data_IF_457654354456
#
_entry.id   IF_457654354456
#
_cell.length_a   1.000
_cell.length_b   1.000
_cell.length_c   1.000
_cell.angle_alpha   90.00
_cell.angle_beta   90.00
_cell.angle_gamma   90.00
#
_symmetry.space_group_name_H-M   'P 1'
#
loop_
_entity.id
_entity.type
_entity.pdbx_description
1 polymer ?
#
# COMPACT_ATOMS: atom_id res chain seq x y z
N UNK A 1 14.15 8.25 10.17
CA UNK A 1 13.13 9.10 9.61
C UNK A 1 11.95 7.89 8.94
N UNK A 2 10.09 8.49 9.11
CA UNK A 2 8.99 7.68 8.47
C UNK A 2 9.36 8.41 7.24
N UNK A 3 8.60 8.03 6.30
CA UNK A 3 8.45 8.52 5.24
C UNK A 3 6.88 7.79 4.88
N UNK A 4 6.10 8.46 4.63
CA UNK A 4 4.72 8.26 3.82
C UNK A 4 4.25 8.20 2.19
N UNK A 5 3.93 7.60 1.94
CA UNK A 5 3.08 8.16 0.30
C UNK A 5 2.80 6.82 0.29
N UNK A 6 1.77 6.40 -1.32
CA UNK A 6 1.13 5.66 -1.79
C UNK A 6 1.35 4.82 -3.01
N UNK A 7 1.58 4.07 -3.28
CA UNK A 7 1.54 2.99 -4.48
C UNK A 7 0.92 3.44 -5.92
N UNK A 8 1.25 4.66 -5.97
CA UNK A 8 0.61 5.32 -7.20
C UNK A 8 0.04 6.44 -6.71
N UNK A 9 -0.17 7.11 -8.20
CA UNK A 9 -0.84 8.56 -7.60
C UNK A 9 -2.58 8.43 -7.70
N UNK A 10 -2.72 8.18 -6.27
CA UNK A 10 -4.65 8.01 -6.20
C UNK A 10 -5.41 9.48 -6.49
N UNK A 11 -4.95 10.56 -6.50
CA UNK A 11 -5.43 11.93 -6.81
C UNK A 11 -4.39 12.64 -8.10
N UNK A 12 -4.87 13.88 -8.49
CA UNK A 12 -3.87 14.60 -9.21
C UNK A 12 -2.53 14.83 -8.70
N UNK A 13 -1.64 14.64 -9.47
CA UNK A 13 -0.20 14.55 -9.19
C UNK A 13 0.14 16.01 -8.03
N UNK A 14 -0.74 17.21 -8.76
CA UNK A 14 0.01 18.64 -8.39
C UNK A 14 -0.89 18.20 -6.89
N UNK A 15 -2.31 17.96 -6.21
CA UNK A 15 -2.81 17.88 -5.20
C UNK A 15 -1.64 16.46 -4.28
N UNK A 16 -1.46 15.66 -4.69
CA UNK A 16 -0.42 14.40 -4.33
C UNK A 16 0.78 15.45 -3.64
N UNK A 17 1.21 16.22 -4.62
CA UNK A 17 2.77 16.89 -4.20
C UNK A 17 2.97 17.68 -2.98
N UNK A 18 1.85 18.47 -2.95
CA UNK A 18 1.42 19.24 -1.74
C UNK A 18 1.19 18.76 -0.75
N UNK A 19 1.08 17.05 -0.21
CA UNK A 19 0.36 16.02 0.80
C UNK A 19 1.71 15.32 1.34
N UNK A 20 2.38 15.23 0.07
CA UNK A 20 3.46 13.70 0.17
C UNK A 20 4.67 13.68 -0.53
N UNK A 21 5.87 13.43 0.15
CA UNK A 21 7.51 13.71 -0.18
C UNK A 21 7.45 12.25 -1.41
N UNK A 22 6.66 11.28 -0.96
CA UNK A 22 6.80 9.83 -1.72
C UNK A 22 6.48 9.23 -2.30
N UNK A 23 6.42 8.75 -3.23
CA UNK A 23 5.44 7.73 -4.10
C UNK A 23 5.82 6.33 -4.84
N UNK A 24 5.91 5.48 -4.70
CA UNK A 24 5.35 3.83 -5.68
C UNK A 24 5.55 3.90 -6.96
N UNK A 25 6.01 4.31 -7.73
CA UNK A 25 5.57 4.36 -9.47
C UNK A 25 4.84 2.45 -9.89
N UNK A 26 4.22 2.23 -9.63
CA UNK A 26 3.32 1.08 -10.08
C UNK A 26 3.28 0.72 -11.54
N UNK A 27 2.96 1.81 -12.19
CA UNK A 27 2.88 1.62 -13.83
C UNK A 27 4.02 1.24 -14.49
N UNK A 28 5.31 1.07 -13.97
CA UNK A 28 6.94 0.65 -14.36
C UNK A 28 6.42 -1.13 -14.58
N UNK A 29 5.71 -1.10 -13.58
CA UNK A 29 5.06 -2.59 -13.59
C UNK A 29 4.24 -3.73 -14.94
N UNK A 30 3.86 -2.92 -15.19
CA UNK A 30 2.93 -3.11 -16.63
C UNK A 30 3.20 -2.48 -17.62
N UNK A 31 4.11 -1.53 -17.89
CA UNK A 31 4.49 -0.95 -18.90
C UNK A 31 5.79 -0.37 -18.71
N UNK A 32 6.80 -0.28 -19.11
CA UNK A 32 8.05 0.85 -19.47
C UNK A 32 7.51 2.12 -19.94
N UNK A 33 7.92 3.34 -18.90
CA UNK A 33 7.45 4.90 -19.17
C UNK A 33 8.32 5.00 -20.87
N UNK A 34 7.76 5.89 -21.74
CA UNK A 34 9.16 6.50 -22.81
C UNK A 34 9.60 7.16 -21.50
N UNK A 35 11.41 7.44 -22.24
CA UNK A 35 11.91 8.92 -21.38
C UNK A 35 10.96 10.22 -21.52
N UNK A 36 10.25 10.72 -22.48
CA UNK A 36 9.91 11.90 -22.00
C UNK A 36 9.04 11.53 -21.30
N UNK A 37 7.90 10.63 -20.59
CA UNK A 37 6.97 10.34 -20.17
C UNK A 37 7.58 10.64 -18.45
N UNK A 38 9.04 10.06 -18.49
CA UNK A 38 9.85 9.70 -16.95
C UNK A 38 10.32 10.98 -16.54
N UNK A 39 10.86 11.44 -17.61
CA UNK A 39 11.57 13.00 -17.41
C UNK A 39 9.96 14.11 -17.12
N UNK A 40 8.63 13.92 -17.59
CA UNK A 40 8.32 14.84 -17.33
C UNK A 40 7.26 13.97 -15.89
N UNK A 41 7.56 13.35 -15.18
CA UNK A 41 7.00 13.04 -14.11
C UNK A 41 8.28 13.48 -13.19
N UNK A 42 9.37 13.65 -13.51
CA UNK A 42 10.49 13.91 -12.66
C UNK A 42 10.48 15.49 -12.56
N UNK A 43 10.19 16.21 -13.76
CA UNK A 43 10.47 17.87 -14.28
C UNK A 43 9.20 18.12 -12.85
N UNK A 44 7.72 17.57 -13.08
CA UNK A 44 6.95 18.00 -12.41
C UNK A 44 6.69 18.32 -10.89
N UNK A 45 7.34 17.18 -10.26
CA UNK A 45 7.90 16.80 -8.79
C UNK A 45 8.10 17.90 -8.24
N UNK A 46 8.46 18.14 -7.01
CA UNK A 46 9.66 18.86 -6.57
C UNK A 46 10.55 18.28 -6.19
N UNK A 47 12.00 19.34 -5.89
CA UNK A 47 12.95 18.65 -6.32
C UNK A 47 13.33 17.12 -4.71
N UNK A 48 12.88 17.70 -4.12
CA UNK A 48 13.52 17.12 -2.71
C UNK A 48 12.30 15.50 -2.91
N UNK A 49 11.26 15.61 -4.14
CA UNK A 49 10.12 14.55 -4.32
C UNK A 49 10.78 12.85 -4.17
N UNK A 50 10.55 12.04 -4.00
CA UNK A 50 11.26 11.18 -3.88
C UNK A 50 10.28 9.89 -4.10
N UNK A 51 10.89 9.19 -5.77
CA UNK A 51 10.37 8.25 -6.07
C UNK A 51 10.82 6.67 -5.99
N UNK A 52 10.38 5.79 -5.59
CA UNK A 52 10.17 4.10 -5.63
C UNK A 52 9.64 3.75 -7.02
N UNK A 53 10.51 2.68 -7.48
CA UNK A 53 9.72 2.01 -8.66
C UNK A 53 9.82 0.85 -8.94
N UNK A 54 8.76 0.35 -9.19
CA UNK A 54 8.16 -1.31 -8.86
C UNK A 54 8.69 -1.76 -10.18
N UNK A 55 9.36 -2.37 -10.60
CA UNK A 55 10.44 -2.87 -11.29
C UNK A 55 9.25 -4.26 -12.13
N UNK A 56 9.52 -4.20 -13.55
CA UNK A 56 8.89 -4.63 -14.46
C UNK A 56 7.83 -6.08 -14.15
N UNK A 57 7.02 -6.29 -14.65
CA UNK A 57 6.62 -7.92 -14.56
C UNK A 57 7.32 -8.61 -15.16
N UNK A 58 8.23 -8.61 -16.11
CA UNK A 58 9.21 -9.37 -17.01
C UNK A 58 10.09 -10.08 -16.04
N UNK A 59 10.77 -9.40 -14.96
CA UNK A 59 12.01 -10.06 -14.03
C UNK A 59 11.43 -10.87 -13.51
N UNK A 60 10.28 -10.45 -12.80
CA UNK A 60 9.43 -11.71 -11.68
C UNK A 60 8.43 -12.44 -12.14
N UNK A 61 7.34 -12.16 -12.99
CA UNK A 61 6.44 -13.01 -13.58
C UNK A 61 6.42 -13.80 -14.69
N UNK A 62 7.46 -13.21 -15.67
CA UNK A 62 7.99 -13.84 -16.80
C UNK A 62 9.09 -14.89 -16.59
N UNK A 63 10.27 -13.67 -16.68
CA UNK A 63 11.47 -14.75 -16.17
C UNK A 63 11.63 -15.47 -15.27
N UNK A 64 11.14 -15.02 -13.78
CA UNK A 64 11.12 -15.65 -12.80
C UNK A 64 12.36 -15.16 -12.03
N UNK A 65 13.12 -14.61 -11.40
CA UNK A 65 14.21 -14.26 -11.28
C UNK A 65 15.21 -15.04 -11.80
N UNK A 66 15.43 -15.35 -13.44
CA UNK A 66 16.02 -15.58 -13.84
C UNK A 66 17.60 -14.40 -14.39
N UNK A 67 18.54 -14.62 -14.19
CA UNK A 67 19.21 -13.68 -14.15
C UNK A 67 19.36 -13.19 -15.79
N UNK A 68 19.82 -14.11 -16.74
CA UNK A 68 20.31 -14.49 -18.18
C UNK A 68 19.39 -13.57 -18.94
N UNK A 69 17.76 -13.84 -18.87
CA UNK A 69 16.58 -13.63 -19.19
C UNK A 69 16.01 -11.98 -18.21
N UNK A 70 16.30 -11.67 -17.58
CA UNK A 70 15.73 -10.40 -16.46
C UNK A 70 16.62 -9.52 -16.59
N UNK A 71 17.72 -9.33 -16.96
CA UNK A 71 18.82 -8.50 -17.19
C UNK A 71 18.51 -7.00 -18.06
N UNK A 72 18.25 -7.58 -19.22
CA UNK A 72 17.55 -6.39 -20.15
C UNK A 72 16.51 -5.73 -19.22
N UNK A 73 15.72 -6.51 -18.73
CA UNK A 73 14.58 -5.67 -18.50
C UNK A 73 14.83 -4.82 -17.10
N UNK A 74 15.89 -5.41 -16.62
CA UNK A 74 16.47 -5.36 -15.31
C UNK A 74 17.24 -3.92 -15.54
N UNK A 75 17.97 -3.47 -16.68
CA UNK A 75 18.47 -2.36 -17.12
C UNK A 75 17.67 -1.30 -17.34
N UNK A 76 16.72 -1.42 -18.17
CA UNK A 76 15.47 -0.57 -18.53
C UNK A 76 14.61 -0.02 -17.31
N UNK A 77 14.83 -1.08 -16.04
CA UNK A 77 13.71 -0.66 -15.07
C UNK A 77 15.70 0.73 -14.64
N UNK A 78 16.17 0.14 -14.56
CA UNK A 78 17.82 0.92 -13.56
C UNK A 78 17.78 2.20 -14.59
N UNK A 79 17.60 2.57 -15.70
CA UNK A 79 17.30 3.81 -17.03
C UNK A 79 16.27 4.44 -16.17
N UNK A 80 14.84 4.13 -16.27
CA UNK A 80 13.46 4.89 -15.59
C UNK A 80 14.40 5.40 -13.79
N UNK A 81 14.61 4.42 -13.32
CA UNK A 81 15.08 4.99 -11.79
C UNK A 81 16.18 6.25 -12.17
N UNK A 82 16.99 6.11 -12.89
CA UNK A 82 18.25 7.44 -13.16
C UNK A 82 17.89 8.38 -13.79
N UNK A 83 16.80 8.64 -14.12
CA UNK A 83 15.65 9.69 -15.29
C UNK A 83 14.93 10.05 -13.82
N UNK A 84 14.01 9.28 -13.14
CA UNK A 84 13.63 10.15 -11.67
C UNK A 84 14.30 9.89 -10.60
N UNK A 85 15.21 9.98 -10.34
CA UNK A 85 16.50 9.98 -9.27
C UNK A 85 16.02 8.91 -8.25
N UNK A 86 15.47 8.16 -9.16
CA UNK A 86 15.05 7.39 -7.70
C UNK A 86 16.27 6.11 -7.15
N UNK A 87 16.09 5.75 -6.12
CA UNK A 87 17.65 4.97 -5.54
C UNK A 87 16.99 3.63 -5.23
N UNK A 88 15.88 3.05 -5.32
CA UNK A 88 14.96 2.18 -4.57
C UNK A 88 14.05 1.38 -5.81
N UNK A 89 14.43 0.36 -5.97
CA UNK A 89 13.61 -0.77 -6.53
C UNK A 89 12.62 -2.00 -5.94
N UNK A 90 11.60 -2.06 -6.41
CA UNK A 90 10.83 -3.09 -5.78
C UNK A 90 10.39 -4.24 -6.49
N UNK A 91 10.96 -5.34 -6.45
CA UNK A 91 10.72 -6.57 -6.99
C UNK A 91 9.60 -6.92 -6.28
N UNK A 92 8.54 -8.05 -7.22
CA UNK A 92 7.21 -8.30 -6.55
C UNK A 92 7.02 -9.96 -7.19
N UNK A 93 7.28 -10.89 -6.44
CA UNK A 93 7.53 -12.31 -7.14
C UNK A 93 5.44 -12.60 -6.77
N UNK A 94 4.84 -13.45 -8.28
CA UNK A 94 3.70 -13.61 -7.81
C UNK A 94 3.44 -15.03 -7.07
N UNK A 95 2.34 -15.11 -6.59
CA UNK A 95 2.40 -16.37 -5.34
C UNK A 95 2.92 -17.90 -5.89
N UNK A 96 2.68 -17.86 -7.59
CA UNK A 96 3.34 -19.03 -7.73
C UNK A 96 5.00 -19.08 -7.78
N UNK A 97 5.51 -18.41 -7.00
CA UNK A 97 6.85 -18.17 -7.06
C UNK A 97 6.96 -18.42 -5.53
N UNK A 98 6.91 -20.10 -5.11
CA UNK A 98 6.88 -20.39 -3.82
C UNK A 98 8.28 -20.60 -3.11
N UNK A 99 8.59 -20.80 -2.05
CA UNK A 99 9.87 -20.92 -1.43
C UNK A 99 10.28 -21.79 -1.92
N UNK A 100 10.37 -22.84 -2.88
CA UNK A 100 11.38 -23.81 -3.70
C UNK A 100 12.20 -23.15 -4.66
N UNK A 101 12.00 -22.28 -4.76
CA UNK A 101 13.14 -21.19 -5.78
C UNK A 101 13.66 -19.93 -4.95
N UNK A 102 13.71 -19.94 -3.68
CA UNK A 102 14.68 -19.57 -2.85
C UNK A 102 16.23 -19.18 -3.28
N UNK A 103 16.65 -20.34 -3.99
CA UNK A 103 18.18 -20.31 -4.29
C UNK A 103 17.95 -19.30 -5.55
N UNK A 104 17.01 -19.70 -6.42
CA UNK A 104 16.69 -18.82 -7.61
C UNK A 104 16.61 -17.33 -7.38
N UNK A 105 15.99 -16.77 -6.25
CA UNK A 105 16.03 -15.50 -5.99
C UNK A 105 17.27 -15.32 -5.42
N UNK A 106 18.02 -15.86 -4.84
CA UNK A 106 19.13 -15.89 -3.77
C UNK A 106 20.24 -15.54 -5.03
N UNK A 107 20.27 -16.28 -6.39
CA UNK A 107 21.59 -15.89 -7.31
C UNK A 107 21.47 -14.65 -8.35
N UNK A 108 19.58 -14.46 -8.45
CA UNK A 108 19.27 -13.65 -8.72
C UNK A 108 20.02 -11.97 -7.90
N UNK A 109 19.72 -11.65 -7.44
CA UNK A 109 20.02 -10.51 -6.02
C UNK A 109 21.82 -10.86 -6.04
N UNK A 110 22.22 -11.88 -6.05
CA UNK A 110 23.97 -11.86 -5.77
C UNK A 110 24.49 -11.70 -7.04
N UNK A 111 24.03 -11.56 -8.29
CA UNK A 111 24.64 -11.30 -9.28
C UNK A 111 24.13 -10.45 -10.49
N UNK A 112 22.74 -9.75 -10.12
CA UNK A 112 22.21 -8.74 -11.19
C UNK A 112 22.93 -7.29 -10.52
N UNK A 113 23.51 -6.74 -11.49
CA UNK A 113 24.14 -5.89 -11.65
C UNK A 113 23.14 -4.40 -11.02
N UNK A 114 23.53 -3.91 -9.98
CA UNK A 114 22.23 -3.23 -9.45
C UNK A 114 22.54 -2.03 -9.15
N UNK A 115 24.22 -1.16 -9.74
CA UNK A 115 24.63 -0.16 -9.06
C UNK A 115 24.79 0.08 -8.12
N UNK A 116 24.31 1.48 -7.63
CA UNK A 116 24.24 2.35 -6.26
C UNK A 116 22.32 2.21 -5.72
N UNK A 117 21.64 1.06 -6.41
CA UNK A 117 19.86 0.62 -6.32
C UNK A 117 19.88 -0.23 -4.97
N UNK A 118 18.83 0.12 -4.24
CA UNK A 118 18.54 -0.50 -3.13
C UNK A 118 17.57 -1.42 -3.35
N UNK A 119 17.49 -2.64 -3.58
CA UNK A 119 16.72 -3.70 -3.57
C UNK A 119 16.23 -4.16 -2.77
N UNK A 120 14.34 -4.09 -2.71
CA UNK A 120 13.65 -4.87 -1.89
C UNK A 120 12.54 -5.90 -2.78
N UNK A 121 12.46 -6.37 -1.96
CA UNK A 121 11.71 -7.84 -2.04
C UNK A 121 10.67 -8.33 -1.52
N UNK A 122 8.82 -8.03 -2.28
CA UNK A 122 7.80 -8.67 -1.83
C UNK A 122 7.59 -9.79 -2.46
N UNK A 123 7.39 -10.95 -1.39
CA UNK A 123 7.13 -12.23 -2.02
C UNK A 123 5.39 -12.28 -2.07
N UNK A 124 4.75 -13.11 -2.45
CA UNK A 124 3.39 -13.57 -2.04
C UNK A 124 3.19 -14.99 -2.02
N UNK A 125 1.97 -15.58 -1.17
CA UNK A 125 1.90 -16.28 -1.24
C UNK A 125 2.22 -17.43 0.37
N UNK A 126 1.55 -18.25 0.81
CA UNK A 126 1.30 -18.92 2.30
C UNK A 126 2.94 -20.11 2.24
N UNK A 127 3.42 -20.24 1.33
CA UNK A 127 4.91 -20.49 1.16
C UNK A 127 5.67 -20.16 1.64
N UNK A 128 5.73 -18.97 1.66
CA UNK A 128 6.53 -17.43 2.44
C UNK A 128 6.07 -17.15 3.72
N UNK A 129 4.94 -17.37 4.35
CA UNK A 129 4.28 -16.75 5.33
C UNK A 129 4.55 -18.05 6.72
N UNK A 130 5.01 -19.27 6.23
CA UNK A 130 5.15 -20.32 7.57
C UNK A 130 6.51 -20.17 8.15
N UNK A 131 6.72 -20.69 8.94
CA UNK A 131 7.83 -20.29 9.92
C UNK A 131 8.87 -20.82 8.74
N UNK A 132 9.10 -21.79 8.51
CA UNK A 132 9.87 -22.62 7.52
C UNK A 132 10.28 -21.59 6.40
N UNK A 133 9.33 -20.95 5.77
CA UNK A 133 9.94 -19.88 4.81
C UNK A 133 10.22 -18.58 4.97
N UNK A 134 9.60 -18.19 6.40
CA UNK A 134 10.63 -17.08 6.90
C UNK A 134 12.01 -16.95 7.15
N UNK A 135 12.41 -18.30 7.74
CA UNK A 135 13.61 -19.18 7.79
C UNK A 135 14.42 -19.10 6.94
N UNK A 136 14.10 -19.36 5.86
CA UNK A 136 14.78 -19.24 4.63
C UNK A 136 14.59 -18.03 3.97
N UNK A 137 13.66 -17.19 3.96
CA UNK A 137 13.74 -15.87 3.26
C UNK A 137 14.81 -14.69 4.50
N UNK A 138 15.05 -14.87 5.45
CA UNK A 138 16.40 -14.49 6.73
C UNK A 138 16.98 -14.50 5.96
N UNK A 139 17.76 -16.26 5.55
CA UNK A 139 19.24 -16.52 5.45
C UNK A 139 19.37 -16.31 4.22
N UNK A 140 18.82 -16.16 3.18
CA UNK A 140 18.93 -16.08 1.65
C UNK A 140 19.45 -13.84 1.87
N UNK A 141 18.14 -13.49 2.22
CA UNK A 141 18.15 -12.29 2.27
C UNK A 141 19.16 -11.32 2.99
N UNK A 142 19.61 -11.97 4.03
CA UNK A 142 20.70 -11.60 4.79
C UNK A 142 22.25 -11.93 3.90
N UNK A 143 22.28 -12.73 3.15
CA UNK A 143 23.28 -12.70 2.00
C UNK A 143 23.51 -11.58 1.42
N UNK A 144 22.68 -11.60 1.11
CA UNK A 144 22.32 -10.76 -0.69
C UNK A 144 21.90 -8.91 -0.13
N UNK A 145 22.12 -8.52 0.87
CA UNK A 145 20.94 -7.57 1.21
C UNK A 145 20.73 -7.09 1.43
N UNK A 146 19.20 -7.57 0.96
CA UNK A 146 17.67 -7.14 0.23
C UNK A 146 16.55 -7.10 1.34
N UNK A 147 15.79 -5.85 1.83
CA UNK A 147 14.65 -5.89 2.93
C UNK A 147 13.43 -6.70 2.15
N UNK A 148 12.92 -7.56 3.01
CA UNK A 148 11.77 -8.38 3.20
C UNK A 148 11.13 -7.22 2.73
N UNK A 149 9.88 -6.78 1.89
CA UNK A 149 8.98 -5.98 1.72
C UNK A 149 7.60 -6.82 2.20
N UNK A 150 6.64 -6.31 3.23
CA UNK A 150 5.31 -7.17 4.06
C UNK A 150 4.71 -5.87 3.99
N UNK A 151 3.19 -6.23 4.26
CA UNK A 151 2.70 -5.37 5.19
C UNK A 151 2.65 -5.84 6.55
N UNK A 152 3.27 -4.69 7.67
CA UNK A 152 3.85 -5.33 8.57
C UNK A 152 2.76 -5.28 10.17
N UNK A 153 1.34 -5.27 9.42
CA UNK A 153 0.13 -5.75 10.52
C UNK A 153 -0.17 -6.60 10.38
N UNK A 154 -0.10 -7.48 8.94
CA UNK A 154 -0.13 -8.99 8.64
C UNK A 154 0.90 -9.91 9.07
N UNK A 155 2.10 -9.55 8.61
CA UNK A 155 3.31 -10.11 8.97
C UNK A 155 4.58 -9.71 9.08
N UNK A 156 5.34 -9.40 10.23
CA UNK A 156 6.45 -8.91 10.47
C UNK A 156 7.78 -9.34 8.96
N UNK A 157 8.66 -8.12 8.57
CA UNK A 157 9.27 -8.96 7.59
C UNK A 157 10.51 -9.71 7.90
N UNK A 158 11.24 -10.95 7.12
CA UNK A 158 12.08 -12.26 7.80
C UNK A 158 13.34 -11.34 7.55
N UNK A 159 13.72 -9.92 7.15
CA UNK A 159 14.81 -9.33 7.13
C UNK A 159 14.92 -7.95 6.44
N UNK A 160 15.48 -7.18 7.69
CA UNK A 160 15.30 -5.65 7.14
C UNK A 160 17.11 -5.33 7.26
N UNK A 161 17.09 -4.90 5.89
CA UNK A 161 18.53 -4.17 5.31
C UNK A 161 18.71 -2.87 5.80
N UNK A 162 19.08 -2.22 4.77
CA UNK A 162 19.53 -0.50 4.54
C UNK A 162 18.62 0.15 5.43
N UNK A 163 16.95 -0.34 4.72
CA UNK A 163 15.54 0.35 4.40
C UNK A 163 14.76 -0.55 5.39
N UNK A 164 13.59 -0.42 6.09
CA UNK A 164 12.40 -0.72 6.45
C UNK A 164 11.22 0.05 5.03
N UNK A 165 10.91 -1.08 4.41
CA UNK A 165 10.29 -0.89 3.04
C UNK A 165 8.82 -1.29 3.37
N UNK A 166 7.52 -1.14 3.65
CA UNK A 166 6.39 -1.71 4.19
C UNK A 166 5.42 -0.95 3.19
N UNK A 167 4.20 -1.90 2.30
CA UNK A 167 3.52 -2.06 1.64
C UNK A 167 2.00 -2.08 2.30
N UNK A 168 0.87 -1.59 2.64
CA UNK A 168 -0.12 -1.90 3.29
C UNK A 168 -1.44 -1.87 2.24
N UNK A 169 -1.59 -3.45 2.46
CA UNK A 169 -2.59 -3.94 1.27
C UNK A 169 -3.85 -3.97 1.71
N UNK A 170 -4.16 -3.61 2.92
CA UNK A 170 -5.17 -4.00 3.96
C UNK A 170 -5.38 -5.48 4.45
N UNK A 171 -5.81 -5.62 5.93
CA UNK A 171 -5.94 -6.74 6.95
C UNK A 171 -7.75 -7.57 6.34
N UNK A 172 -8.50 -6.73 5.72
CA UNK A 172 -9.53 -7.95 5.36
C UNK A 172 -9.26 -9.28 4.54
N UNK A 173 -10.80 -9.65 4.10
CA UNK A 173 -10.72 -10.87 3.75
C UNK A 173 -10.36 -10.86 1.84
N UNK A 174 -11.27 -9.23 1.15
CA UNK A 174 -10.66 -9.07 0.14
C UNK A 174 -9.61 -7.80 0.53
N UNK A 175 -8.35 -7.97 -0.85
CA UNK A 175 -7.48 -7.29 -0.67
C UNK A 175 -7.50 -6.10 -1.16
N UNK A 176 -6.69 -5.35 -0.97
CA UNK A 176 -7.47 -3.63 -1.15
C UNK A 176 -8.57 -3.50 -0.64
N UNK A 177 -9.59 -3.62 -0.66
CA UNK A 177 -11.08 -3.10 0.06
C UNK A 177 -10.85 -2.99 1.59
N UNK A 178 -10.48 -2.07 1.97
CA UNK A 178 -9.83 -1.95 3.11
C UNK A 178 -9.77 -0.65 3.45
N UNK A 179 -9.85 0.16 4.96
CA UNK A 179 -9.64 1.04 5.20
C UNK A 179 -8.92 0.99 6.71
N UNK A 180 -7.81 1.83 6.70
CA UNK A 180 -7.00 1.42 8.40
C UNK A 180 -8.05 2.05 9.60
N UNK A 181 -8.24 1.58 10.79
CA UNK A 181 -8.58 2.07 11.96
C UNK A 181 -7.49 2.98 12.10
N UNK A 182 -7.44 3.75 13.40
CA UNK A 182 -6.46 4.67 14.58
C UNK A 182 -5.73 3.35 15.17
N UNK A 183 -6.21 2.94 15.68
CA UNK A 183 -5.31 2.14 16.37
C UNK A 183 -4.73 1.14 15.59
N UNK A 184 -4.83 0.59 14.34
CA UNK A 184 -4.10 0.16 13.40
C UNK A 184 -2.88 0.50 12.92
N UNK A 185 -3.14 2.06 12.84
CA UNK A 185 -2.32 3.18 12.22
C UNK A 185 -1.34 3.71 13.37
N UNK A 186 -1.69 2.98 14.34
CA UNK A 186 -1.28 3.92 15.92
C UNK A 186 -0.05 2.40 16.02
N UNK A 187 -0.93 1.25 15.45
CA UNK A 187 0.46 0.15 15.78
C UNK A 187 1.52 0.29 15.01
N UNK A 188 1.31 0.56 13.54
CA UNK A 188 1.96 0.73 12.26
C UNK A 188 2.69 1.99 12.38
N UNK A 189 2.89 2.53 13.27
CA UNK A 189 3.72 4.16 13.68
C UNK A 189 4.66 3.39 14.92
N UNK A 190 4.06 2.50 15.78
CA UNK A 190 5.08 2.36 16.95
C UNK A 190 5.87 0.78 15.88
N UNK A 191 5.49 0.77 14.91
CA UNK A 191 6.15 -0.72 14.44
C UNK A 191 7.44 0.20 13.36
N UNK A 192 7.23 1.18 12.78
CA UNK A 192 7.85 2.03 11.70
C UNK A 192 8.80 3.01 12.44
N UNK A 193 8.54 3.43 13.91
CA UNK A 193 9.15 4.27 14.61
C UNK A 193 10.79 3.28 14.97
N UNK A 194 10.50 1.92 15.27
CA UNK A 194 11.68 1.21 15.49
C UNK A 194 12.66 1.25 14.81
N UNK A 195 12.69 1.62 13.46
CA UNK A 195 13.27 1.19 12.46
C UNK A 195 13.55 2.93 11.75
N UNK A 196 13.12 3.45 12.73
CA UNK A 196 14.02 5.30 11.75
C UNK A 196 15.49 5.67 12.03
N UNK A 197 16.34 4.95 12.66
CA UNK A 197 17.67 4.98 12.97
C UNK A 197 18.11 3.97 11.57
N UNK A 198 17.90 3.34 10.96
CA UNK A 198 18.10 2.86 9.72
C UNK A 198 18.91 3.54 8.71
N UNK A 199 19.23 3.42 8.15
CA UNK A 199 20.83 4.19 7.21
C UNK A 199 19.77 5.03 6.08
N UNK A 200 18.52 4.54 5.61
CA UNK A 200 17.24 5.26 4.92
C UNK A 200 16.11 5.42 5.57
N UNK A 201 15.96 4.95 6.89
CA UNK A 201 14.80 5.24 7.44
C UNK A 201 13.70 3.74 7.36
N UNK A 202 12.97 4.30 7.22
CA UNK A 202 11.26 3.40 7.06
C UNK A 202 10.30 4.27 6.24
N UNK A 203 10.11 3.12 5.23
CA UNK A 203 8.86 3.92 3.81
C UNK A 203 7.65 3.37 3.82
N UNK A 204 7.01 4.00 4.06
CA UNK A 204 5.33 3.46 4.26
C UNK A 204 4.56 3.65 3.17
N UNK A 205 4.34 2.32 2.31
CA UNK A 205 3.45 2.94 0.91
C UNK A 205 2.08 2.22 0.86
N UNK A 206 0.98 3.22 1.05
CA UNK A 206 -0.50 2.55 0.92
C UNK A 206 -1.08 2.36 0.04
N UNK A 207 -1.41 0.64 -0.25
CA UNK A 207 -1.56 0.34 -1.17
C UNK A 207 -2.90 -0.43 -1.34
N UNK A 208 -3.92 0.01 -0.77
CA UNK A 208 -5.51 0.17 -0.80
C UNK A 208 -6.40 0.68 -0.88
N UNK A 209 -7.69 0.61 -1.48
CA UNK A 209 -8.42 1.66 -2.31
C UNK A 209 -8.82 3.16 -1.50
N UNK A 210 -8.37 2.94 0.10
CA UNK A 210 -8.32 4.31 0.49
C UNK A 210 -7.05 4.74 1.11
N UNK A 211 -6.07 4.48 0.23
CA UNK A 211 -4.71 4.82 0.25
C UNK A 211 -4.31 6.37 0.55
N UNK A 212 -4.97 7.13 -0.09
CA UNK A 212 -4.76 8.46 -0.07
C UNK A 212 -5.36 8.61 1.42
N UNK A 213 -6.33 8.73 2.00
CA UNK A 213 -7.02 9.32 3.45
C UNK A 213 -6.01 8.27 4.18
N UNK A 214 -6.25 7.10 4.20
CA UNK A 214 -5.08 6.48 5.07
C UNK A 214 -3.77 7.21 5.22
N UNK A 215 -3.09 7.21 3.83
CA UNK A 215 -1.72 8.14 4.27
C UNK A 215 -1.42 8.98 4.71
N UNK A 216 -2.73 10.38 4.36
CA UNK A 216 -2.79 11.52 4.96
C UNK A 216 -3.19 11.44 6.55
N UNK A 217 -3.95 10.49 6.74
CA UNK A 217 -4.28 10.12 8.44
C UNK A 217 -3.20 10.01 9.30
N UNK A 218 -2.55 8.41 8.31
CA UNK A 218 -0.79 8.36 9.05
C UNK A 218 -0.10 9.58 9.20
N UNK A 219 0.16 9.92 8.25
CA UNK A 219 1.25 11.65 8.30
C UNK A 219 0.90 12.74 8.77
N UNK A 220 -0.63 12.99 9.00
CA UNK A 220 -0.73 13.96 10.05
C UNK A 220 -0.50 13.47 11.74
N UNK A 221 -0.85 11.75 11.59
CA UNK A 221 -0.62 11.58 12.98
C UNK A 221 0.77 11.57 13.42
N UNK A 222 1.68 10.75 12.57
CA UNK A 222 2.77 11.30 12.84
C UNK A 222 3.62 13.02 13.01
N UNK A 223 3.13 13.51 12.91
CA UNK A 223 3.16 14.96 12.63
C UNK A 223 2.37 15.65 14.07
N UNK A 224 1.74 15.15 14.69
CA UNK A 224 0.45 15.57 15.61
C UNK A 224 0.27 14.94 16.59
N UNK A 225 0.74 13.84 16.68
CA UNK A 225 -0.33 12.73 17.91
C UNK A 225 -1.44 12.37 17.76
N UNK A 226 -2.40 12.94 16.82
CA UNK A 226 -3.46 12.55 16.75
C UNK A 226 -4.33 12.20 15.79
N UNK A 227 -5.45 11.63 15.91
CA UNK A 227 -6.22 11.57 13.87
C UNK A 227 -6.69 13.15 13.85
N UNK A 228 -7.47 13.34 12.94
CA UNK A 228 -8.37 14.22 12.53
C UNK A 228 -9.74 13.12 12.10
N UNK A 229 -10.53 13.89 12.74
CA UNK A 229 -11.81 13.58 11.97
C UNK A 229 -11.74 12.54 10.36
N UNK A 230 -12.48 11.46 10.14
CA UNK A 230 -12.36 10.36 8.85
C UNK A 230 -12.94 11.96 7.51
N UNK A 231 -13.81 12.01 8.11
CA UNK A 231 -15.25 12.70 6.95
C UNK A 231 -15.39 14.37 7.82
N UNK A 232 -14.49 14.47 8.41
CA UNK A 232 -15.12 15.93 8.92
C UNK A 232 -16.39 15.90 9.65
N UNK A 233 -17.07 15.19 10.14
CA UNK A 233 -18.08 14.78 10.62
C UNK A 233 -18.19 13.71 11.58
N UNK A 234 -19.03 13.52 12.33
CA UNK A 234 -19.66 12.16 13.18
C UNK A 234 -21.00 11.98 12.98
N UNK A 235 -21.62 10.48 13.50
CA UNK A 235 -22.33 10.26 13.13
C UNK A 235 -23.21 10.30 12.06
N UNK A 236 -24.51 10.22 11.80
CA UNK A 236 -25.29 10.70 10.66
C UNK A 236 -24.59 11.09 9.45
N UNK A 237 -24.17 12.15 9.83
CA UNK A 237 -23.21 13.51 8.79
C UNK A 237 -22.19 12.36 8.27
N UNK A 238 -21.61 11.84 8.77
CA UNK A 238 -20.33 10.96 8.61
C UNK A 238 -20.60 9.48 7.40
N UNK A 239 -21.99 9.42 7.69
CA UNK A 239 -22.76 7.70 7.17
C UNK A 239 -22.87 8.63 6.13
N UNK A 240 -23.96 10.02 6.08
CA UNK A 240 -23.85 10.29 4.82
C UNK A 240 -23.10 10.72 3.34
N UNK A 241 -22.27 10.99 4.06
CA UNK A 241 -20.85 11.76 3.51
C UNK A 241 -20.33 10.63 2.73
N UNK A 242 -20.49 9.46 3.00
CA UNK A 242 -19.54 8.18 2.34
C UNK A 242 -21.07 7.57 1.19
N UNK A 243 -22.30 7.36 2.04
CA UNK A 243 -23.33 6.96 0.97
C UNK A 243 -23.57 7.73 -0.38
N UNK A 244 -23.86 8.74 0.11
CA UNK A 244 -24.09 10.28 -0.98
C UNK A 244 -23.38 10.07 -2.05
N UNK A 245 -22.28 9.39 -2.31
CA UNK A 245 -20.98 9.13 -3.25
C UNK A 245 -21.51 7.81 -3.89
N UNK A 246 -22.25 7.04 -3.65
CA UNK A 246 -22.64 6.17 -4.54
C UNK A 246 -23.86 6.15 -5.08
N UNK A 247 -23.90 5.34 -6.52
CA UNK A 247 -24.98 5.53 -7.08
C UNK A 247 -25.99 4.62 -7.10
N UNK A 248 -26.80 5.61 -6.92
CA UNK A 248 -28.45 5.17 -6.68
C UNK A 248 -29.45 4.34 -8.23
N UNK A 249 -30.51 3.66 -8.38
CA UNK A 249 -30.65 2.65 -7.06
C UNK A 249 -29.64 1.64 -6.48
N UNK A 250 -29.69 0.93 -5.57
CA UNK A 250 -29.01 0.38 -4.88
C UNK A 250 -29.38 -1.07 -3.86
N UNK A 251 -29.03 -2.17 -4.48
CA UNK A 251 -29.21 -2.79 -3.44
C UNK A 251 -28.29 -3.24 -2.07
N UNK A 252 -28.96 -3.34 -0.90
CA UNK A 252 -28.26 -3.70 0.51
C UNK A 252 -26.70 -4.57 0.27
N UNK A 253 -27.18 -5.24 -0.49
CA UNK A 253 -25.93 -6.23 -0.94
C UNK A 253 -24.75 -5.34 -1.66
N UNK A 254 -24.81 -4.61 -2.85
CA UNK A 254 -24.16 -3.70 -3.52
C UNK A 254 -23.29 -2.79 -3.02
N UNK A 255 -24.51 -2.19 -1.66
CA UNK A 255 -23.41 -1.33 -0.98
C UNK A 255 -22.60 -1.63 -0.08
N UNK A 256 -22.96 -2.70 0.69
CA UNK A 256 -21.96 -3.98 1.48
C UNK A 256 -20.64 -3.96 0.19
N UNK A 257 -21.02 -4.21 -0.61
CA UNK A 257 -19.59 -4.84 -1.64
C UNK A 257 -18.94 -3.67 -1.68
N UNK A 258 -19.47 -2.62 -1.98
CA UNK A 258 -19.26 -1.40 -2.96
C UNK A 258 -18.28 -0.28 -1.74
N UNK A 259 -19.00 -0.33 -0.46
CA UNK A 259 -18.66 0.53 0.38
C UNK A 259 -18.72 0.15 1.54
N UNK A 260 -18.71 -0.79 2.27
CA UNK A 260 -19.19 -1.86 3.27
C UNK A 260 -17.70 -1.85 4.24
N UNK A 261 -16.77 -1.89 3.32
CA UNK A 261 -15.41 -1.70 3.80
C UNK A 261 -14.68 -0.26 4.33
N UNK A 262 -15.76 0.45 4.25
CA UNK A 262 -14.84 1.99 4.70
C UNK A 262 -15.72 2.18 6.27
N UNK A 263 -14.67 2.81 7.40
CA UNK A 263 -14.76 3.10 8.21
C UNK A 263 -15.35 4.65 8.66
N UNK A 264 -16.74 4.40 9.20
CA UNK A 264 -17.14 6.08 9.83
C UNK A 264 -17.28 6.25 11.65
N UNK A 265 -16.96 7.30 11.75
CA UNK A 265 -16.52 7.70 12.90
C UNK A 265 -18.30 8.15 13.60
N UNK A 266 -18.25 7.50 14.30
CA UNK A 266 -19.78 7.77 15.06
C UNK A 266 -19.62 8.91 16.04
N UNK A 267 -19.05 8.83 16.86
CA UNK A 267 -18.52 9.73 17.88
C UNK A 267 -16.78 9.87 18.05
N UNK A 268 -16.02 10.98 18.63
CA UNK A 268 -14.63 11.18 18.40
C UNK A 268 -14.03 9.36 19.25
N UNK A 269 -13.41 9.04 18.17
CA UNK A 269 -12.61 7.64 18.26
C UNK A 269 -13.40 6.50 18.65
N UNK A 270 -14.98 6.52 17.95
CA UNK A 270 -15.71 5.71 18.11
C UNK A 270 -15.95 5.27 16.54
N UNK A 271 -14.97 4.62 16.40
CA UNK A 271 -14.77 4.09 14.55
C UNK A 271 -15.61 2.39 14.22
N UNK A 272 -16.26 2.89 13.53
CA UNK A 272 -16.91 1.62 12.85
C UNK A 272 -17.05 1.22 11.41
N UNK A 273 -17.28 0.21 10.59
CA UNK A 273 -17.28 0.00 9.31
C UNK A 273 -18.45 0.02 9.00
N UNK A 274 -18.98 0.79 7.96
CA UNK A 274 -19.97 0.82 7.63
C UNK A 274 -20.59 -0.22 7.17
N UNK A 275 -19.69 -1.84 6.82
CA UNK A 275 -20.72 -3.05 6.67
C UNK A 275 -21.49 -3.32 8.36
N UNK A 276 -20.77 -3.19 8.87
CA UNK A 276 -21.63 -3.11 10.23
C UNK A 276 -23.08 -2.36 10.61
N UNK A 277 -22.96 -1.53 10.38
CA UNK A 277 -24.23 -0.59 10.30
C UNK A 277 -25.30 -0.90 9.32
N UNK A 278 -24.79 -1.38 8.07
CA UNK A 278 -25.79 -1.72 7.03
C UNK A 278 -26.23 -3.12 7.26
N UNK A 279 -25.70 -4.40 7.18
CA UNK A 279 -25.48 -5.49 8.37
C UNK A 279 -27.21 -5.85 8.07
N UNK A 280 -27.55 -4.68 9.38
CA UNK A 280 -29.08 -5.36 10.26
C UNK A 280 -29.98 -4.74 9.19
N UNK A 281 -29.82 -3.95 8.32
CA UNK A 281 -31.32 -2.92 7.36
C UNK A 281 -31.79 -4.07 6.87
N UNK A 282 -33.22 -3.88 6.49
CA UNK A 282 -34.23 -4.62 5.70
C UNK A 282 -32.97 -5.18 4.13
N UNK A 283 -33.39 -6.05 3.64
CA UNK A 283 -33.11 -6.77 1.56
C UNK A 283 -34.02 -5.94 0.99
N UNK A 284 -33.64 -4.86 0.81
CA UNK A 284 -34.14 -4.17 -0.18
C UNK A 284 -33.25 -3.28 -1.11
N UNK A 285 -34.04 -2.77 -2.08
CA UNK A 285 -33.42 -1.76 -2.83
C UNK A 285 -33.73 -0.27 -2.67
N UNK A 286 -32.27 -0.12 -2.73
CA UNK A 286 -32.61 2.07 -1.81
C UNK A 286 -32.15 2.69 -3.41
N UNK A 287 -33.70 3.54 -3.14
CA UNK A 287 -33.84 4.42 -4.15
C UNK A 287 -32.77 5.88 -3.60
N UNK A 288 -32.39 5.87 -2.72
CA UNK A 288 -31.59 7.42 -2.33
C UNK A 288 -31.10 7.21 -0.84
N UNK A 289 -29.65 8.06 -0.77
CA UNK A 289 -29.16 8.23 0.19
C UNK A 289 -30.01 8.54 1.34
N UNK A 290 -31.17 8.99 1.38
CA UNK A 290 -32.18 9.37 2.64
C UNK A 290 -32.47 8.15 3.10
N UNK A 291 -32.89 7.45 2.19
CA UNK A 291 -34.00 6.10 2.68
C UNK A 291 -33.03 5.46 3.45
N UNK A 292 -31.51 5.20 3.02
CA UNK A 292 -30.82 4.42 3.42
C UNK A 292 -30.49 5.17 5.49
N UNK A 293 -30.58 6.52 5.44
CA UNK A 293 -30.73 7.26 6.32
C UNK A 293 -31.63 7.17 7.49
N UNK A 294 -33.06 7.03 6.81
CA UNK A 294 -33.98 6.98 7.74
C UNK A 294 -34.40 5.62 8.23
N UNK A 295 -33.88 4.14 7.30
CA UNK A 295 -33.52 3.19 7.85
C UNK A 295 -32.85 2.91 9.32
N UNK A 296 -31.53 3.71 8.71
CA UNK A 296 -30.44 3.39 9.77
C UNK A 296 -30.97 4.01 11.68
N UNK A 297 -31.65 5.38 11.16
CA UNK A 297 -32.05 5.93 12.58
C UNK A 297 -33.33 4.82 13.40
N UNK A 298 -33.81 4.08 12.24
CA UNK A 298 -34.59 3.12 13.55
C UNK A 298 -34.00 1.90 13.47
N UNK A 299 -33.16 1.51 13.27
CA UNK A 299 -32.08 0.12 13.72
C UNK A 299 -31.07 0.80 14.30
N UNK A 300 -29.91 1.30 14.58
CA UNK A 300 -29.29 1.56 15.32
C UNK A 300 -29.50 2.97 16.20
N UNK A 301 -29.82 2.50 17.47
CA UNK A 301 -29.28 2.97 18.66
C UNK A 301 -28.41 3.95 18.50
N UNK A 302 -28.31 4.89 17.91
CA UNK A 302 -26.88 5.90 17.90
C UNK A 302 -26.72 6.84 19.20
#
# INVERSE_FOLDING_TARGET
MIKVGCCGFPVSQSKYYDLFGLVELNTTFYKYPSQRTAEGWRKRAPEKFEFTVKAHQDISHKYRLKIEQARDSFERVKQICRILRAKIILIQTPASFTAKYINDAEEFFMNIERDDFILVWETRGPTWENEKGLKMLRDALSRVNVTHVTDPLRLMPAHIADIAYFRLHGLGVHLYYYQYTNDELERLYEIARKHEALKMGAYILFNNLAMFDDARRFKFYIENGYFPPLTGNYGLEAIKTLISQTRYPATKKSLIDKIGWRIVELEPGRQVRLSDLLSPMPEKTYKSSEEILDDLENYISL
#
